data_IF_673051396375
#
_entry.id   IF_673051396375
#
_cell.length_a   1.000
_cell.length_b   1.000
_cell.length_c   1.000
_cell.angle_alpha   90.00
_cell.angle_beta   90.00
_cell.angle_gamma   90.00
#
_symmetry.space_group_name_H-M   'P 1'
#
loop_
_entity.id
_entity.type
_entity.pdbx_description
1 polymer ?
#
# COMPACT_ATOMS: atom_id res chain seq x y z
N UNK A 1 -21.68 -0.82 22.46
CA UNK A 1 -20.53 -1.23 22.58
C UNK A 1 -20.31 -2.84 21.67
N UNK A 2 -19.72 -3.04 20.99
CA UNK A 2 -19.71 -4.11 20.25
C UNK A 2 -19.04 -4.99 21.17
N UNK A 3 -19.39 -6.49 20.96
CA UNK A 3 -18.56 -7.33 21.50
C UNK A 3 -17.77 -7.39 20.85
N UNK A 4 -15.61 -7.58 21.75
CA UNK A 4 -15.07 -7.71 21.44
C UNK A 4 -14.69 -9.06 20.18
N UNK A 5 -14.48 -8.96 19.31
CA UNK A 5 -13.76 -10.25 18.38
C UNK A 5 -13.06 -11.31 19.14
N UNK A 6 -13.11 -12.14 19.93
CA UNK A 6 -12.53 -13.06 20.72
C UNK A 6 -11.59 -14.10 19.64
N UNK A 7 -10.31 -14.55 19.73
CA UNK A 7 -9.42 -15.31 18.87
C UNK A 7 -10.51 -16.51 18.42
N UNK A 8 -11.19 -17.05 19.09
CA UNK A 8 -12.00 -18.46 18.55
C UNK A 8 -13.15 -18.15 17.60
N UNK A 9 -13.61 -16.65 17.91
CA UNK A 9 -14.70 -15.87 16.99
C UNK A 9 -13.97 -15.59 15.38
N UNK A 10 -12.65 -15.52 15.52
CA UNK A 10 -11.95 -14.93 14.75
C UNK A 10 -11.58 -16.67 13.66
N UNK A 11 -10.99 -17.42 14.51
CA UNK A 11 -10.27 -18.65 13.97
C UNK A 11 -12.28 -19.48 13.19
N UNK A 12 -13.26 -19.17 13.65
CA UNK A 12 -14.43 -19.93 12.92
C UNK A 12 -14.28 -19.18 11.87
N UNK A 13 -13.59 -18.24 11.09
CA UNK A 13 -13.97 -17.28 9.99
C UNK A 13 -12.59 -17.43 8.88
N UNK A 14 -12.03 -18.67 8.91
CA UNK A 14 -10.94 -19.01 8.39
C UNK A 14 -11.44 -19.50 6.94
N UNK A 15 -11.06 -18.82 5.58
CA UNK A 15 -11.38 -19.53 4.12
C UNK A 15 -12.64 -18.42 4.30
N UNK A 16 -13.28 -17.29 5.01
CA UNK A 16 -14.18 -16.63 4.78
C UNK A 16 -13.75 -15.12 3.86
N UNK A 17 -14.26 -14.80 2.83
CA UNK A 17 -14.21 -13.78 2.00
C UNK A 17 -14.36 -12.21 3.40
N UNK A 18 -13.63 -11.42 3.98
CA UNK A 18 -13.36 -10.37 4.73
C UNK A 18 -13.88 -9.03 4.18
N UNK A 19 -14.26 -9.42 3.16
CA UNK A 19 -14.30 -7.84 2.44
C UNK A 19 -13.39 -7.45 1.33
N UNK A 20 -13.79 -6.05 0.79
CA UNK A 20 -12.86 -5.63 -0.53
C UNK A 20 -12.41 -4.59 -0.05
N UNK A 21 -11.40 -3.82 -0.20
CA UNK A 21 -10.73 -2.36 -0.39
C UNK A 21 -11.97 -1.39 -1.29
N UNK A 22 -12.17 -0.19 -0.83
CA UNK A 22 -12.17 0.84 -1.79
C UNK A 22 -11.23 1.24 -2.56
N UNK A 23 -11.07 2.27 -4.02
CA UNK A 23 -10.60 2.06 -4.62
C UNK A 23 -9.70 3.72 -4.30
N UNK A 24 -7.84 3.18 -3.85
CA UNK A 24 -7.35 4.31 -3.44
C UNK A 24 -6.46 4.86 -4.30
N UNK A 25 -6.25 6.27 -4.34
CA UNK A 25 -5.16 7.40 -5.21
C UNK A 25 -4.00 7.04 -4.98
N UNK A 26 -2.99 6.63 -5.62
CA UNK A 26 -1.81 7.32 -4.91
C UNK A 26 -0.82 8.37 -6.10
N UNK A 27 -0.98 8.99 -4.67
CA UNK A 27 -0.09 10.23 -5.92
C UNK A 27 1.67 10.50 -5.39
N UNK A 28 2.13 10.71 -5.89
CA UNK A 28 3.57 10.86 -5.99
C UNK A 28 4.14 11.52 -4.58
N UNK A 29 3.32 12.49 -4.56
CA UNK A 29 3.63 12.72 -2.83
C UNK A 29 3.61 11.61 -1.77
N UNK A 30 2.89 10.74 -1.79
CA UNK A 30 2.79 9.53 -1.12
C UNK A 30 3.75 8.77 -1.18
N UNK A 31 4.19 8.42 -2.11
CA UNK A 31 5.21 8.01 -2.96
C UNK A 31 6.80 8.19 -2.02
N UNK A 32 6.72 10.06 -2.46
CA UNK A 32 8.18 10.31 -1.98
C UNK A 32 8.15 10.49 -0.78
N UNK A 33 6.68 10.68 -0.03
CA UNK A 33 6.83 10.86 1.61
C UNK A 33 7.29 9.46 2.08
N UNK A 34 7.11 8.63 1.56
CA UNK A 34 7.13 7.23 1.77
C UNK A 34 9.08 6.65 1.17
N UNK A 35 9.38 7.25 0.26
CA UNK A 35 10.68 7.24 -0.02
C UNK A 35 11.89 8.00 1.66
N UNK A 36 10.87 9.31 2.03
CA UNK A 36 12.20 9.94 2.76
C UNK A 36 11.88 9.48 4.19
N UNK A 37 11.35 8.36 4.32
CA UNK A 37 10.87 7.56 6.11
C UNK A 37 11.60 6.22 5.40
N UNK A 38 12.08 5.72 4.38
CA UNK A 38 12.58 4.66 4.43
C UNK A 38 13.69 4.65 3.32
N UNK A 39 13.87 5.88 3.24
CA UNK A 39 15.59 5.74 2.76
C UNK A 39 15.77 5.39 1.42
N UNK A 40 14.39 5.03 0.73
CA UNK A 40 14.38 4.61 -0.50
C UNK A 40 14.11 5.79 -1.35
N UNK A 41 15.04 5.69 -2.17
CA UNK A 41 15.27 6.83 -2.74
C UNK A 41 15.73 6.35 -4.49
N UNK A 42 15.28 5.14 -4.54
CA UNK A 42 15.59 4.52 -5.75
C UNK A 42 14.97 5.51 -6.81
N UNK A 43 15.27 5.88 -8.09
CA UNK A 43 14.90 7.04 -9.07
C UNK A 43 13.68 6.58 -10.05
N UNK A 44 13.16 5.09 -9.78
CA UNK A 44 12.13 4.46 -10.64
C UNK A 44 10.90 5.10 -9.64
N UNK A 45 11.15 5.47 -8.17
CA UNK A 45 10.11 6.08 -7.78
C UNK A 45 9.87 7.45 -7.45
N UNK A 46 10.83 8.28 -7.21
CA UNK A 46 11.22 9.69 -6.83
C UNK A 46 11.52 10.61 -8.04
N UNK A 47 11.96 10.29 -9.23
CA UNK A 47 12.44 10.86 -10.26
C UNK A 47 11.24 10.36 -11.64
N UNK A 48 10.44 11.09 -11.64
CA UNK A 48 10.17 11.16 -12.99
C UNK A 48 10.42 11.07 -14.43
N UNK A 49 11.34 11.73 -14.61
CA UNK A 49 11.63 12.26 -15.67
C UNK A 49 12.75 11.34 -16.15
N UNK A 50 13.41 10.72 -14.93
CA UNK A 50 14.20 10.12 -15.44
C UNK A 50 13.59 8.15 -15.56
N UNK A 51 12.11 8.24 -14.72
CA UNK A 51 11.68 7.10 -15.07
C UNK A 51 10.85 6.87 -16.36
N UNK A 52 10.65 7.73 -16.45
CA UNK A 52 9.63 8.07 -18.19
C UNK A 52 10.94 6.98 -18.87
N UNK A 53 12.06 6.81 -18.61
CA UNK A 53 12.89 6.18 -19.56
C UNK A 53 13.08 4.86 -19.58
N UNK A 54 12.96 4.66 -18.48
CA UNK A 54 12.61 2.74 -18.14
C UNK A 54 11.58 2.45 -19.27
N UNK A 55 11.40 1.06 -19.19
CA UNK A 55 10.43 0.57 -19.45
C UNK A 55 8.45 0.64 -19.97
N UNK A 56 8.76 0.92 -17.84
CA UNK A 56 7.47 1.01 -17.40
C UNK A 56 6.48 2.65 -17.65
N UNK A 57 7.53 3.54 -18.37
CA UNK A 57 7.39 4.81 -18.79
C UNK A 57 6.70 5.75 -17.81
N UNK A 58 6.92 5.87 -16.59
CA UNK A 58 6.61 6.64 -15.42
C UNK A 58 7.12 6.22 -14.32
N UNK A 59 6.85 6.81 -13.20
CA UNK A 59 7.10 6.45 -11.81
C UNK A 59 6.37 5.22 -11.47
N UNK A 60 6.66 4.54 -10.17
CA UNK A 60 6.16 3.36 -9.70
C UNK A 60 6.35 3.76 -8.64
N UNK A 61 5.11 3.46 -7.36
CA UNK A 61 5.10 3.39 -6.09
C UNK A 61 6.20 2.30 -5.77
N UNK A 62 6.26 2.58 -4.63
CA UNK A 62 7.57 1.23 -3.65
C UNK A 62 6.72 0.21 -3.28
N UNK A 63 6.59 -1.30 -3.68
CA UNK A 63 6.76 -2.49 -3.33
C UNK A 63 6.09 -2.27 -1.73
N UNK A 64 7.13 -2.06 -0.79
CA UNK A 64 6.71 -1.61 0.79
C UNK A 64 5.85 -0.99 0.90
N UNK A 65 5.63 0.14 0.51
CA UNK A 65 4.65 1.44 0.21
C UNK A 65 3.10 0.66 0.07
N UNK A 66 2.93 -0.32 -0.93
CA UNK A 66 1.76 -1.08 -1.38
C UNK A 66 1.31 -2.10 -0.24
N UNK A 67 2.49 -2.67 -0.08
CA UNK A 67 2.16 -3.60 1.21
C UNK A 67 1.73 -2.97 2.72
N UNK A 68 2.35 -2.26 3.26
CA UNK A 68 1.97 -1.20 4.00
C UNK A 68 0.61 -0.82 4.28
N UNK A 69 0.14 -0.68 3.01
CA UNK A 69 -1.77 -0.08 3.16
C UNK A 69 -2.23 -1.31 3.03
N UNK A 70 -2.23 -2.50 3.36
CA UNK A 70 -2.89 -3.88 3.75
C UNK A 70 -3.75 -3.39 5.51
N UNK A 71 -3.15 -2.33 6.01
CA UNK A 71 -3.44 -2.31 6.99
C UNK A 71 -4.61 -0.88 7.44
N UNK A 72 -4.30 -0.07 6.27
CA UNK A 72 -5.80 0.53 5.80
C UNK A 72 -6.43 0.46 5.14
N UNK A 73 -6.50 -1.05 4.46
CA UNK A 73 -7.30 -1.64 3.04
C UNK A 73 -8.82 -1.67 3.76
N UNK A 74 -8.82 -2.15 4.66
CA UNK A 74 -10.52 -2.41 5.51
C UNK A 74 -10.89 -1.50 6.27
N UNK A 75 -11.29 -0.28 5.76
CA UNK A 75 -11.86 0.55 6.38
C UNK A 75 -13.30 0.16 6.58
#
# INVERSE_FOLDING_TARGET
>A
MGNPLSIDALRARVGEVIGTSSWMLIEQSRIDAFAAVTLDHQFIHVDAARASSTPLGSSVAHGFLTLSLLSCAFH
#
